data_IF_191863223709
#
_entry.id   IF_191863223709
#
_cell.length_a   1.000
_cell.length_b   1.000
_cell.length_c   1.000
_cell.angle_alpha   90.00
_cell.angle_beta   90.00
_cell.angle_gamma   90.00
#
_symmetry.space_group_name_H-M   'P 1'
#
loop_
_entity.id
_entity.type
_entity.pdbx_description
1 polymer ?
#
# COMPACT_ATOMS: atom_id res chain seq x y z
N UNK A 1 7.36 23.91 12.92
CA UNK A 1 6.09 23.33 12.75
C UNK A 1 5.83 22.04 12.97
N UNK A 2 5.27 21.98 14.24
CA UNK A 2 4.33 20.40 14.41
C UNK A 2 4.10 19.96 13.20
N UNK A 3 4.47 18.57 12.66
CA UNK A 3 4.39 17.74 10.91
C UNK A 3 2.75 17.07 11.83
N UNK A 4 1.45 17.51 10.97
CA UNK A 4 0.06 16.81 11.33
C UNK A 4 0.27 15.39 11.49
N UNK A 5 -0.32 14.49 12.50
CA UNK A 5 -0.36 13.53 12.34
C UNK A 5 -1.08 13.06 11.54
N UNK A 6 -0.15 11.83 10.89
CA UNK A 6 -0.75 10.81 9.85
C UNK A 6 -1.49 9.56 10.45
N UNK A 7 -2.90 9.35 10.10
CA UNK A 7 -3.55 8.84 10.76
C UNK A 7 -3.71 7.46 10.37
N UNK A 8 -3.21 6.93 8.92
CA UNK A 8 -2.74 5.67 8.14
C UNK A 8 -1.51 5.19 8.81
N UNK A 9 -1.24 4.26 9.39
CA UNK A 9 -0.40 3.17 9.83
C UNK A 9 0.09 2.68 8.48
N UNK A 10 0.77 1.31 8.55
CA UNK A 10 1.32 0.52 8.03
C UNK A 10 0.48 -0.74 7.68
N UNK A 11 -0.02 -0.95 8.81
CA UNK A 11 -1.08 -2.13 8.64
C UNK A 11 -2.53 -1.39 8.22
N UNK A 12 -3.13 -0.12 8.54
CA UNK A 12 -3.85 0.07 7.67
C UNK A 12 -3.96 0.38 6.24
N UNK A 13 -2.44 1.14 5.98
CA UNK A 13 -1.87 1.14 4.41
C UNK A 13 -2.07 -0.23 3.82
N UNK A 14 -1.88 -1.34 4.58
CA UNK A 14 -1.68 -2.47 3.62
C UNK A 14 -3.55 -3.30 3.81
N UNK A 15 -4.15 -3.14 4.67
CA UNK A 15 -5.66 -3.45 4.41
C UNK A 15 -6.14 -2.47 3.35
N UNK A 16 -6.11 -1.48 2.88
CA UNK A 16 -6.20 -0.33 2.07
C UNK A 16 -5.73 -0.87 0.78
N UNK A 17 -4.67 -1.55 0.86
CA UNK A 17 -3.86 -1.68 -0.36
C UNK A 17 -4.79 -2.83 -1.08
N UNK A 18 -4.73 -4.06 0.03
CA UNK A 18 -5.45 -5.45 -0.53
C UNK A 18 -6.53 -4.88 -1.09
N UNK A 19 -7.57 -4.20 -0.21
CA UNK A 19 -8.73 -3.97 -0.57
C UNK A 19 -8.93 -3.16 -2.20
N UNK A 20 -8.38 -2.25 -1.82
CA UNK A 20 -8.27 -1.01 -3.46
C UNK A 20 -8.23 -2.19 -4.78
N UNK A 21 -6.63 -3.27 -4.16
CA UNK A 21 -6.32 -3.73 -5.36
C UNK A 21 -7.64 -4.68 -5.80
N UNK A 22 -8.14 -5.31 -4.86
CA UNK A 22 -9.12 -6.21 -5.36
C UNK A 22 -10.52 -5.87 -5.74
N UNK A 23 -10.91 -5.19 -4.96
CA UNK A 23 -11.89 -3.83 -5.99
C UNK A 23 -11.85 -3.63 -6.89
N UNK A 24 -10.54 -3.33 -7.51
CA UNK A 24 -10.29 -2.99 -8.51
C UNK A 24 -9.78 -4.00 -9.79
N UNK A 25 -9.52 -4.74 -9.46
CA UNK A 25 -9.67 -6.03 -10.14
C UNK A 25 -11.55 -6.63 -10.49
N UNK A 26 -12.18 -6.42 -9.83
CA UNK A 26 -13.55 -7.29 -9.70
C UNK A 26 -14.65 -6.61 -9.74
N UNK A 27 -14.97 -5.46 -9.16
CA UNK A 27 -16.05 -4.81 -9.14
C UNK A 27 -16.35 -3.25 -9.69
N UNK A 28 -15.27 -2.44 -9.39
CA UNK A 28 -14.96 -1.31 -9.79
C UNK A 28 -15.04 -0.88 -11.47
N UNK A 29 -14.62 -1.79 -12.29
CA UNK A 29 -14.96 -1.32 -13.78
C UNK A 29 -16.67 -1.71 -14.03
N UNK A 30 -17.05 -2.27 -13.23
CA UNK A 30 -18.82 -2.75 -13.62
C UNK A 30 -19.19 -1.69 -12.99
N UNK A 31 -19.25 -0.61 -11.60
CA UNK A 31 -19.47 0.18 -10.99
C UNK A 31 -19.50 1.61 -11.91
N UNK A 32 -18.09 1.70 -12.14
CA UNK A 32 -17.44 2.55 -13.99
C UNK A 32 -18.50 2.54 -15.28
N UNK A 33 -19.23 2.02 -15.01
CA UNK A 33 -19.85 1.33 -16.65
C UNK A 33 -18.71 0.95 -17.47
N UNK A 34 -17.41 0.70 -17.18
CA UNK A 34 -16.59 0.16 -18.26
C UNK A 34 -16.28 -0.79 -18.36
N UNK A 35 -17.19 -1.81 -17.55
CA UNK A 35 -16.78 -3.12 -17.91
C UNK A 35 -15.65 -4.13 -18.98
N UNK A 36 -15.88 -3.95 -19.73
CA UNK A 36 -15.45 -4.61 -21.24
C UNK A 36 -14.82 -3.41 -21.99
N UNK A 37 -14.19 -2.54 -21.54
CA UNK A 37 -13.51 -1.28 -22.36
C UNK A 37 -11.83 -1.82 -21.75
N UNK A 38 -11.09 -1.51 -23.27
CA UNK A 38 -9.51 -0.81 -22.51
C UNK A 38 -9.01 -0.40 -21.21
N UNK A 39 -10.33 1.05 -20.67
CA UNK A 39 -9.94 1.50 -19.87
C UNK A 39 -10.31 0.09 -18.51
N UNK A 40 -11.19 -0.79 -18.16
CA UNK A 40 -11.58 -1.71 -17.42
C UNK A 40 -10.14 -2.56 -17.39
N UNK A 41 -9.45 -2.83 -18.63
CA UNK A 41 -8.35 -3.75 -18.33
C UNK A 41 -7.21 -3.00 -17.93
N UNK A 42 -6.87 -1.86 -18.29
CA UNK A 42 -5.81 -0.80 -17.90
C UNK A 42 -6.14 -1.02 -16.21
N UNK A 43 -7.37 -0.42 -15.48
CA UNK A 43 -7.57 -0.77 -13.96
C UNK A 43 -7.61 -2.20 -13.38
N UNK A 44 -7.97 -2.77 -13.83
CA UNK A 44 -7.57 -4.70 -13.63
C UNK A 44 -5.90 -4.62 -13.58
N UNK A 45 -5.38 -4.23 -14.46
CA UNK A 45 -3.65 -4.64 -14.47
C UNK A 45 -3.25 -4.31 -13.61
N UNK A 46 -3.58 -2.60 -12.79
CA UNK A 46 -3.02 -1.81 -12.05
C UNK A 46 -3.71 -2.32 -10.59
N UNK A 47 -4.76 -3.20 -10.59
CA UNK A 47 -5.24 -3.60 -9.47
C UNK A 47 -4.56 -4.51 -8.72
N UNK A 48 -4.22 -6.14 -10.15
CA UNK A 48 -3.37 -6.46 -9.67
C UNK A 48 -1.92 -6.48 -9.91
N UNK A 49 -1.34 -5.74 -10.08
CA UNK A 49 0.03 -5.10 -9.61
C UNK A 49 0.31 -4.58 -8.15
N UNK A 50 -0.38 -3.67 -8.09
CA UNK A 50 -0.68 -3.47 -6.67
C UNK A 50 -1.05 -4.30 -5.54
N UNK A 51 -2.22 -5.37 -6.09
CA UNK A 51 -2.05 -6.34 -4.96
C UNK A 51 -0.39 -7.01 -5.09
N UNK A 52 0.00 -7.16 -5.75
CA UNK A 52 1.42 -8.14 -6.26
C UNK A 52 2.49 -7.70 -5.44
N UNK A 53 2.70 -6.21 -5.62
CA UNK A 53 3.72 -6.09 -5.07
C UNK A 53 3.67 -5.65 -3.47
N UNK A 54 2.44 -5.24 -2.98
CA UNK A 54 1.41 -5.60 -1.80
C UNK A 54 2.04 -6.67 -0.65
N UNK A 55 2.01 -8.36 -1.41
CA UNK A 55 2.55 -8.90 -0.92
C UNK A 55 4.03 -9.34 -0.64
N UNK A 56 4.50 -8.66 -1.43
CA UNK A 56 6.01 -8.52 -0.53
C UNK A 56 6.66 -7.66 0.01
N UNK A 57 5.84 -6.51 0.33
CA UNK A 57 5.99 -5.40 1.07
C UNK A 57 6.44 -6.19 2.49
N UNK A 58 7.33 -4.60 3.55
CA UNK A 58 7.73 -4.74 4.04
C UNK A 58 6.88 -4.31 5.29
N UNK A 59 5.35 -4.66 5.36
CA UNK A 59 4.23 -4.34 6.44
C UNK A 59 4.25 -5.34 7.27
N UNK A 60 3.25 -5.37 8.07
CA UNK A 60 2.32 -6.48 8.93
C UNK A 60 1.27 -7.04 7.99
N UNK A 61 1.64 -7.14 7.21
CA UNK A 61 0.27 -7.60 6.08
C UNK A 61 1.23 -8.21 4.97
N UNK A 62 2.53 -7.81 4.98
CA UNK A 62 3.37 -8.45 3.61
C UNK A 62 3.60 -9.94 4.01
N UNK A 63 3.71 -10.87 2.86
CA UNK A 63 3.79 -12.36 3.05
C UNK A 63 5.52 -12.33 3.02
N UNK A 64 5.72 -12.08 1.65
CA UNK A 64 7.45 -11.83 1.75
C UNK A 64 7.98 -10.87 1.76
N UNK A 65 8.60 -10.37 3.04
CA UNK A 65 9.06 -8.83 3.56
C UNK A 65 10.44 -8.68 2.63
N UNK A 66 10.24 -7.98 1.42
CA UNK A 66 11.73 -7.93 0.65
C UNK A 66 11.70 -6.37 0.31
N UNK A 67 10.48 -5.83 -0.25
CA UNK A 67 10.29 -4.76 -0.53
C UNK A 67 10.05 -3.63 0.77
N UNK A 68 10.86 -2.61 0.64
CA UNK A 68 10.65 -1.73 2.17
C UNK A 68 9.42 -1.10 1.60
N UNK A 69 9.11 -0.66 3.15
CA UNK A 69 7.82 0.57 3.02
C UNK A 69 7.77 1.68 2.23
N UNK A 70 8.88 2.35 2.51
CA UNK A 70 8.73 3.34 1.86
C UNK A 70 9.01 3.44 0.49
N UNK A 71 9.97 2.53 -0.20
CA UNK A 71 10.01 1.91 -1.48
C UNK A 71 8.64 1.90 -2.11
N UNK A 72 7.96 1.11 -1.38
CA UNK A 72 6.33 0.81 -1.53
C UNK A 72 5.32 2.08 -2.02
N UNK A 73 5.75 3.16 -0.85
CA UNK A 73 4.85 4.15 -1.11
C UNK A 73 5.51 5.21 -2.11
N UNK A 74 6.60 4.91 -2.56
CA UNK A 74 6.71 5.44 -3.94
C UNK A 74 7.07 5.16 -5.29
N UNK A 75 6.02 3.70 -5.32
CA UNK A 75 5.97 3.06 -6.28
C UNK A 75 4.12 3.76 -6.50
N UNK A 76 3.39 3.46 -5.27
CA UNK A 76 1.97 3.64 -5.00
C UNK A 76 2.15 5.44 -5.92
N UNK A 77 2.57 6.08 -5.53
CA UNK A 77 2.79 7.71 -5.95
C UNK A 77 2.62 7.47 -7.45
N UNK A 78 4.02 6.68 -8.26
CA UNK A 78 4.51 6.81 -9.17
C UNK A 78 3.48 5.55 -10.41
N UNK A 79 2.72 4.87 -9.92
CA UNK A 79 1.84 3.80 -10.56
C UNK A 79 0.68 4.39 -10.23
N UNK A 80 0.27 5.54 -9.04
CA UNK A 80 -1.33 6.54 -9.58
C UNK A 80 -0.96 7.49 -10.27
N UNK A 81 0.09 7.65 -10.44
CA UNK A 81 0.23 9.23 -11.44
C UNK A 81 0.45 8.40 -13.29
N UNK A 82 1.47 7.12 -13.13
CA UNK A 82 0.68 6.54 -14.73
C UNK A 82 -0.70 5.68 -14.77
N UNK A 83 -1.04 5.36 -13.73
CA UNK A 83 -2.56 4.85 -13.89
C UNK A 83 -3.41 6.08 -14.92
N UNK A 84 -2.80 7.41 -14.06
CA UNK A 84 -3.83 8.95 -14.42
C UNK A 84 -3.23 9.31 -16.44
N UNK A 85 -2.20 9.17 -16.31
CA UNK A 85 -1.85 9.20 -17.55
C UNK A 85 -2.09 8.60 -18.84
N UNK A 86 -2.37 6.86 -18.79
CA UNK A 86 -2.62 5.98 -19.77
C UNK A 86 -4.14 6.63 -20.13
N UNK A 87 -5.22 6.88 -19.61
CA UNK A 87 -5.86 7.11 -20.65
C UNK A 87 -6.08 8.39 -22.23
N UNK A 88 -4.94 9.54 -21.29
CA UNK A 88 -4.39 10.29 -22.82
C UNK A 88 -3.39 9.64 -23.80
N UNK A 89 -2.43 8.94 -23.40
CA UNK A 89 -1.53 8.42 -23.52
C UNK A 89 -2.21 7.40 -24.90
N UNK A 90 -2.94 6.58 -24.36
CA UNK A 90 -3.63 5.76 -25.18
C UNK A 90 -4.67 6.19 -26.10
N UNK A 91 -4.67 7.13 -25.89
CA UNK A 91 -6.25 7.71 -26.54
C UNK A 91 -7.62 7.65 -26.34
N UNK A 92 -7.92 7.29 -25.19
CA UNK A 92 -9.22 6.67 -24.39
C UNK A 92 -10.26 7.98 -23.93
N UNK A 93 -9.03 9.06 -23.67
CA UNK A 93 -9.72 10.59 -22.88
C UNK A 93 -10.73 10.30 -24.14
N UNK A 94 -10.76 10.25 -25.50
CA UNK A 94 -11.83 10.70 -26.86
C UNK A 94 -13.05 9.91 -26.72
N UNK A 95 -13.10 8.97 -26.06
CA UNK A 95 -13.86 7.76 -26.24
C UNK A 95 -15.08 8.40 -25.00
N UNK A 96 -14.84 9.70 -24.26
CA UNK A 96 -15.71 10.68 -23.35
C UNK A 96 -15.16 10.25 -21.97
N UNK A 97 -15.93 11.28 -20.93
CA UNK A 97 -15.68 11.35 -19.37
C UNK A 97 -15.44 9.73 -18.66
N UNK A 98 -16.11 8.79 -18.51
CA UNK A 98 -16.17 7.86 -18.47
C UNK A 98 -14.72 6.87 -18.67
N UNK A 99 -14.08 7.09 -19.35
CA UNK A 99 -12.54 6.44 -19.53
C UNK A 99 -11.79 7.02 -19.34
N UNK A 100 -11.49 8.24 -19.01
CA UNK A 100 -10.23 8.99 -18.22
C UNK A 100 -10.49 9.38 -16.92
N UNK A 101 -11.73 9.71 -16.25
CA UNK A 101 -12.37 10.35 -15.18
C UNK A 101 -12.29 9.30 -14.12
N UNK A 102 -12.54 7.73 -13.99
CA UNK A 102 -11.73 6.92 -12.75
C UNK A 102 -10.59 7.12 -12.60
N UNK A 103 -9.50 7.09 -13.57
CA UNK A 103 -8.15 6.98 -13.82
C UNK A 103 -7.76 8.25 -12.98
N UNK A 104 -8.11 9.29 -13.16
CA UNK A 104 -7.67 10.55 -12.44
C UNK A 104 -8.15 10.71 -11.11
N UNK A 105 -9.49 10.02 -10.93
CA UNK A 105 -10.24 10.12 -9.77
C UNK A 105 -9.08 8.84 -8.69
N UNK A 106 -9.26 7.76 -9.24
CA UNK A 106 -7.99 6.97 -8.15
C UNK A 106 -6.49 7.28 -8.31
N UNK A 107 -5.92 7.68 -9.55
CA UNK A 107 -5.17 9.11 -8.67
C UNK A 107 -4.61 9.62 -7.79
N UNK A 108 -6.09 11.04 -7.73
CA UNK A 108 -6.20 11.35 -6.09
C UNK A 108 -6.90 10.88 -5.41
N UNK A 109 -7.21 9.39 -5.22
CA UNK A 109 -7.49 8.93 -4.31
C UNK A 109 -6.59 8.45 -3.32
N UNK A 110 -5.44 7.92 -4.47
CA UNK A 110 -4.40 7.28 -3.86
C UNK A 110 -3.51 8.39 -3.37
N UNK A 111 -3.13 9.39 -4.29
CA UNK A 111 -2.25 10.37 -3.06
C UNK A 111 -2.97 11.02 -2.39
N UNK A 112 -4.11 11.39 -1.75
CA UNK A 112 -4.69 11.95 -0.39
C UNK A 112 -4.64 9.87 0.15
N UNK A 113 -4.30 9.35 0.12
CA UNK A 113 -4.27 8.36 1.11
C UNK A 113 -2.49 8.20 1.56
N UNK A 114 -1.36 8.66 0.84
CA UNK A 114 -0.01 8.56 0.76
C UNK A 114 0.27 9.48 1.57
N UNK A 115 -0.86 11.01 1.15
CA UNK A 115 -0.34 11.83 2.20
C UNK A 115 -0.65 11.56 3.57
N UNK A 116 -2.06 11.20 4.00
CA UNK A 116 -2.04 10.53 5.35
C UNK A 116 -1.52 9.23 5.90
N UNK A 117 -0.36 8.76 5.36
CA UNK A 117 0.27 7.53 5.58
C UNK A 117 1.19 8.08 5.95
N UNK A 118 1.79 7.38 7.15
CA UNK A 118 2.88 7.40 8.57
C UNK A 118 4.23 6.78 7.44
N UNK A 119 4.90 7.19 6.74
CA UNK A 119 5.98 6.69 6.25
C UNK A 119 7.23 5.63 6.62
N UNK A 120 6.89 6.46 8.32
CA UNK A 120 7.83 5.55 9.38
C UNK A 120 7.61 4.23 9.65
N UNK A 121 6.67 3.47 8.91
CA UNK A 121 6.32 1.88 9.47
C UNK A 121 6.25 1.67 10.91
N UNK A 122 6.25 2.56 11.42
CA UNK A 122 5.34 2.50 13.03
C UNK A 122 4.45 1.74 12.86
N UNK A 123 4.17 0.67 13.48
CA UNK A 123 3.83 -0.74 13.42
C UNK A 123 3.94 -1.94 12.67
N UNK A 124 5.39 -1.79 12.00
CA UNK A 124 6.10 -2.74 11.52
C UNK A 124 6.92 -2.73 12.19
N UNK A 125 7.75 -4.42 12.32
CA UNK A 125 7.85 -5.49 13.14
C UNK A 125 9.55 -5.33 13.19
N UNK A 126 9.67 -4.72 11.99
CA UNK A 126 11.26 -4.22 11.75
C UNK A 126 11.12 -3.00 13.00
N UNK A 127 10.72 -1.83 12.84
CA UNK A 127 10.77 -0.58 13.34
C UNK A 127 10.70 -1.02 15.43
N UNK A 128 9.60 -1.93 15.35
CA UNK A 128 9.93 -2.20 17.02
C UNK A 128 11.21 -2.71 17.24
N UNK A 129 11.34 -4.02 16.46
CA UNK A 129 12.90 -4.55 16.74
C UNK A 129 13.79 -3.57 16.92
N UNK A 130 14.53 -2.64 16.07
CA UNK A 130 15.57 -1.42 16.24
C UNK A 130 15.08 -0.71 17.59
N UNK A 131 13.86 -0.26 18.03
CA UNK A 131 13.38 0.52 18.64
C UNK A 131 13.51 -0.39 20.70
N UNK A 132 13.42 -1.55 20.16
CA UNK A 132 13.17 -2.56 21.33
C UNK A 132 14.81 -2.66 21.26
N UNK A 133 15.74 -3.27 20.40
CA UNK A 133 16.98 -3.33 20.53
C UNK A 133 18.16 -2.24 20.71
N UNK A 134 17.59 -0.86 20.41
CA UNK A 134 18.59 0.08 21.02
C UNK A 134 17.86 0.68 22.52
N UNK A 135 16.81 -0.16 23.05
CA UNK A 135 15.98 0.25 24.44
C UNK A 135 16.90 -1.23 25.29
N UNK A 136 16.97 -2.06 24.84
CA UNK A 136 18.12 -3.17 25.27
C UNK A 136 19.70 -2.77 25.27
N UNK A 137 20.27 -2.33 24.98
CA UNK A 137 21.22 -1.31 24.43
C UNK A 137 21.47 -0.27 25.88
N UNK A 138 20.62 0.27 25.99
CA UNK A 138 20.30 1.79 26.86
C UNK A 138 20.19 1.33 27.91
N UNK A 139 19.34 0.31 28.20
CA UNK A 139 19.25 -0.84 29.65
C UNK A 139 19.69 -2.47 29.24
N UNK A 140 20.54 -2.71 29.93
CA UNK A 140 20.68 -4.54 29.75
C UNK A 140 20.17 -5.59 30.54
N UNK A 141 19.41 -4.52 31.61
CA UNK A 141 18.30 -5.67 32.28
C UNK A 141 17.00 -5.59 32.28
N UNK A 142 16.95 -4.78 31.22
CA UNK A 142 15.75 -4.56 30.27
C UNK A 142 15.26 -6.11 29.28
N UNK A 143 15.52 -6.87 29.20
CA UNK A 143 15.10 -8.26 28.19
C UNK A 143 13.45 -8.23 28.61
N UNK A 144 12.81 -7.80 27.56
CA UNK A 144 11.79 -7.72 27.79
C UNK A 144 11.57 -8.57 26.37
N UNK A 145 11.84 -8.56 25.49
CA UNK A 145 11.58 -9.49 23.92
C UNK A 145 12.42 -10.78 23.66
N UNK A 146 13.19 -10.89 24.67
CA UNK A 146 13.97 -12.30 24.90
C UNK A 146 13.14 -13.34 25.76
N UNK A 147 12.48 -12.68 26.10
CA UNK A 147 11.39 -14.02 27.15
C UNK A 147 9.97 -13.91 26.41
N UNK A 148 9.17 -13.10 25.42
CA UNK A 148 8.32 -13.67 24.55
C UNK A 148 8.63 -14.57 23.56
N UNK A 149 9.59 -14.54 22.88
CA UNK A 149 10.21 -15.69 21.70
C UNK A 149 10.64 -16.96 22.25
N UNK A 150 11.44 -17.03 23.96
CA UNK A 150 11.02 -18.21 24.47
C UNK A 150 9.89 -19.03 24.93
N UNK A 151 9.06 -17.92 24.55
CA UNK A 151 7.21 -18.79 25.24
C UNK A 151 7.01 -19.09 24.17
N UNK A 152 7.15 -19.05 23.39
CA UNK A 152 6.28 -19.44 21.59
C UNK A 152 7.05 -21.36 21.75
N UNK A 153 6.40 -22.05 21.61
CA UNK A 153 6.59 -23.00 21.74
C UNK A 153 6.36 -23.69 20.07
N UNK A 154 7.79 -23.95 19.34
CA UNK A 154 7.85 -24.67 18.26
C UNK A 154 6.74 -25.28 18.21
N UNK A 155 5.91 -24.79 17.14
CA UNK A 155 4.68 -26.09 16.70
C UNK A 155 5.46 -26.54 15.67
N UNK A 156 5.34 -28.47 16.47
CA UNK A 156 6.16 -29.32 15.54
C UNK A 156 4.72 -29.53 14.16
#
# INVERSE_FOLDING_TARGET
MPVPPRPIDSTLHGVTDYTVGTVLMTVFPKLAGIERTPSARQIRTAGAIHAGYSTVTDYPLGIVKVLPFRAHLAIDALGAVALAATPFITGQWKRGRRHWAPHVGLCLFELASLAMTDPTGKGDFHGDVEAVRRANMEDPHRKIYTKARAATPASA
#
